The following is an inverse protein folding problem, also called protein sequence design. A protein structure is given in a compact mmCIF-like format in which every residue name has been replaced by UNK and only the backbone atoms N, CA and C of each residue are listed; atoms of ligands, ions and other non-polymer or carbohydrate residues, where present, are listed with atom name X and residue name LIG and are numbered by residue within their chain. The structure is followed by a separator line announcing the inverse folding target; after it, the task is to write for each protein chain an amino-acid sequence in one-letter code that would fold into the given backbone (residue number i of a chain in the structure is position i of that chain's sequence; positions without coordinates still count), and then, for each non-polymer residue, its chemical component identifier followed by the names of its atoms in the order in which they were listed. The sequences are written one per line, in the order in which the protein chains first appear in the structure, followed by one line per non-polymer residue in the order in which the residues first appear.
data_IF_732699303420
#
_entry.id   IF_732699303420
#
_cell.length_a   1.000
_cell.length_b   1.000
_cell.length_c   1.000
_cell.angle_alpha   90.00
_cell.angle_beta   90.00
_cell.angle_gamma   90.00
#
_symmetry.space_group_name_H-M   'P 1'
#
loop_
_entity.id
_entity.type
_entity.pdbx_description
1 polymer ?
#
# COMPACT_ATOMS: atom_id res chain seq x y z
N UNK A 1 -52.53 -9.41 14.19
CA UNK A 1 -52.46 -8.19 13.22
C UNK A 1 -50.68 -8.45 12.67
N UNK A 2 -50.65 -9.86 10.99
CA UNK A 2 -49.59 -9.87 11.12
C UNK A 2 -48.56 -8.65 10.15
N UNK A 3 -47.55 -8.32 10.09
CA UNK A 3 -46.73 -7.95 9.23
C UNK A 3 -46.47 -8.56 8.09
N UNK A 4 -47.15 -7.37 7.16
CA UNK A 4 -47.44 -7.84 5.88
C UNK A 4 -45.46 -7.34 4.98
N UNK A 5 -44.32 -8.32 5.32
CA UNK A 5 -43.35 -7.55 4.78
C UNK A 5 -43.28 -8.31 3.55
N UNK A 6 -43.63 -7.51 2.82
CA UNK A 6 -43.93 -7.72 1.04
C UNK A 6 -41.59 -7.99 0.93
N UNK A 7 -41.14 -9.16 0.90
CA UNK A 7 -39.77 -8.76 0.69
C UNK A 7 -39.76 -8.16 -1.07
N UNK A 8 -39.77 -7.11 -1.30
CA UNK A 8 -39.15 -6.03 -2.87
C UNK A 8 -37.60 -7.37 -3.40
N UNK A 9 -38.55 -7.47 -4.49
CA UNK A 9 -38.11 -8.26 -5.24
C UNK A 9 -36.35 -7.61 -5.79
N UNK A 10 -35.18 -8.22 -5.44
CA UNK A 10 -33.80 -7.28 -6.30
C UNK A 10 -34.28 -6.38 -7.38
N UNK A 11 -33.75 -5.38 -7.58
CA UNK A 11 -33.96 -4.74 -9.09
C UNK A 11 -32.82 -5.09 -9.52
N UNK A 12 -33.01 -5.63 -10.47
CA UNK A 12 -31.11 -5.70 -11.39
C UNK A 12 -30.52 -4.31 -11.21
N UNK A 13 -29.21 -4.25 -11.43
CA UNK A 13 -28.43 -2.66 -11.36
C UNK A 13 -28.22 -1.97 -12.27
N UNK A 14 -29.03 -2.87 -13.78
CA UNK A 14 -28.80 -2.28 -14.98
C UNK A 14 -30.26 -1.35 -14.98
N UNK A 15 -31.44 -1.83 -14.19
CA UNK A 15 -32.38 -0.97 -14.39
C UNK A 15 -32.50 0.48 -12.69
N UNK A 16 -31.38 0.51 -11.90
CA UNK A 16 -31.16 1.50 -11.47
C UNK A 16 -30.81 2.85 -12.11
N UNK A 17 -31.94 3.76 -11.88
CA UNK A 17 -31.78 4.79 -12.09
C UNK A 17 -30.60 5.85 -12.54
N UNK A 18 -30.05 6.51 -13.51
CA UNK A 18 -29.17 7.11 -12.56
C UNK A 18 -29.02 8.10 -12.03
N UNK A 19 -28.25 8.43 -11.63
CA UNK A 19 -28.66 9.15 -10.53
C UNK A 19 -27.67 10.71 -11.14
N UNK A 20 -28.76 11.51 -11.33
CA UNK A 20 -28.58 13.18 -12.47
C UNK A 20 -28.14 14.25 -11.40
N UNK A 21 -28.57 14.47 -10.06
CA UNK A 21 -27.97 15.74 -9.32
C UNK A 21 -27.11 14.71 -7.95
N UNK A 22 -26.00 14.41 -8.26
CA UNK A 22 -25.40 13.83 -6.87
C UNK A 22 -25.05 14.33 -5.96
N UNK A 23 -25.48 15.70 -6.00
CA UNK A 23 -25.08 16.60 -4.54
C UNK A 23 -25.55 16.00 -2.88
N UNK A 24 -24.75 16.02 -2.13
CA UNK A 24 -24.93 14.83 -0.95
C UNK A 24 -24.43 13.56 -0.66
N UNK A 25 -23.78 13.28 -1.82
CA UNK A 25 -23.45 12.05 -1.97
C UNK A 25 -22.05 12.03 -1.60
N UNK A 26 -21.97 11.30 -0.66
CA UNK A 26 -19.98 11.69 0.35
C UNK A 26 -19.51 10.00 0.38
N UNK A 27 -18.22 9.85 -0.17
CA UNK A 27 -17.51 8.81 0.31
C UNK A 27 -16.61 9.31 1.54
N UNK A 28 -16.56 7.99 2.70
CA UNK A 28 -15.76 8.62 3.68
C UNK A 28 -14.37 8.15 3.80
N UNK A 29 -13.13 8.72 3.55
CA UNK A 29 -11.91 8.21 3.46
C UNK A 29 -10.57 9.07 3.74
N UNK A 30 -9.57 8.61 4.05
CA UNK A 30 -8.16 9.25 4.58
C UNK A 30 -7.34 9.43 3.41
N UNK A 31 -6.77 11.19 3.73
CA UNK A 31 -5.81 11.25 3.28
C UNK A 31 -4.44 11.55 4.04
N UNK A 32 -3.16 12.03 3.59
CA UNK A 32 -2.52 12.04 4.37
C UNK A 32 -2.03 13.70 4.21
N UNK A 33 -2.06 14.82 5.18
CA UNK A 33 -1.32 15.86 4.97
C UNK A 33 0.29 16.28 4.74
N UNK A 34 0.52 17.59 4.29
CA UNK A 34 1.86 18.11 3.67
C UNK A 34 2.61 17.22 5.19
N UNK A 35 2.56 17.22 5.85
CA UNK A 35 3.27 16.56 7.44
C UNK A 35 3.50 15.46 7.70
N UNK A 36 2.92 14.14 6.84
CA UNK A 36 2.57 13.07 6.85
C UNK A 36 1.36 12.68 7.74
N UNK A 37 0.47 13.29 8.66
CA UNK A 37 -0.87 13.05 9.44
C UNK A 37 -1.69 12.75 8.72
N UNK A 38 -2.37 11.46 9.02
CA UNK A 38 -3.67 10.70 7.98
C UNK A 38 -4.70 11.63 8.84
N UNK A 39 -5.57 12.65 7.97
CA UNK A 39 -6.92 13.01 8.44
C UNK A 39 -8.01 12.39 7.47
N UNK A 40 -9.01 12.38 8.22
CA UNK A 40 -10.05 11.00 7.65
C UNK A 40 -11.17 12.64 7.42
N UNK A 41 -11.55 12.35 6.34
CA UNK A 41 -12.45 13.42 5.79
C UNK A 41 -14.13 12.51 5.46
N UNK A 42 -15.06 13.92 4.79
CA UNK A 42 -15.60 13.71 3.91
C UNK A 42 -15.17 13.81 2.23
N UNK A 43 -15.69 13.26 1.31
CA UNK A 43 -15.37 13.54 0.03
C UNK A 43 -16.47 13.16 -1.09
N UNK A 44 -16.67 14.35 -1.81
CA UNK A 44 -17.97 14.55 -2.42
C UNK A 44 -17.51 13.59 -3.94
N UNK A 45 -18.66 12.86 -4.34
CA UNK A 45 -19.46 11.68 -5.34
C UNK A 45 -18.03 12.16 -6.11
N UNK A 46 -18.52 13.39 -6.85
CA UNK A 46 -18.42 14.16 -7.92
C UNK A 46 -17.16 14.12 -8.15
N UNK A 47 -16.41 14.25 -7.56
CA UNK A 47 -14.49 14.56 -7.48
C UNK A 47 -13.87 13.15 -7.14
N UNK A 48 -14.74 11.96 -6.98
CA UNK A 48 -14.09 10.39 -6.32
C UNK A 48 -12.60 9.95 -7.49
N UNK A 49 -12.59 10.51 -8.56
CA UNK A 49 -11.78 9.88 -9.73
C UNK A 49 -10.96 10.67 -9.54
N UNK A 50 -11.04 12.03 -8.62
CA UNK A 50 -9.58 12.83 -8.53
C UNK A 50 -9.12 12.64 -7.09
N UNK A 51 -9.88 12.40 -6.65
CA UNK A 51 -9.59 12.05 -4.74
C UNK A 51 -8.76 9.75 -5.21
N UNK A 52 -9.46 9.24 -5.68
CA UNK A 52 -8.45 8.55 -6.32
C UNK A 52 -7.48 8.36 -7.15
N UNK A 53 -7.70 9.32 -8.16
CA UNK A 53 -5.83 9.36 -8.53
C UNK A 53 -5.19 9.70 -7.49
N UNK A 54 -5.55 10.42 -6.19
CA UNK A 54 -4.37 10.92 -5.16
C UNK A 54 -3.90 9.90 -3.90
N UNK A 55 -4.97 9.05 -4.42
CA UNK A 55 -5.01 7.72 -3.21
C UNK A 55 -3.60 6.82 -3.21
N UNK A 56 -2.82 7.23 -2.47
CA UNK A 56 -1.60 6.11 -2.21
C UNK A 56 -1.87 4.61 -1.51
N UNK A 57 -1.66 3.71 -2.71
CA UNK A 57 -2.31 2.08 -2.16
C UNK A 57 -0.58 1.84 -1.68
N UNK A 58 -1.16 1.28 0.04
CA UNK A 58 -0.49 1.02 0.37
C UNK A 58 -0.29 -0.79 0.37
N UNK A 59 1.00 -1.05 0.17
CA UNK A 59 1.43 -2.47 -0.64
C UNK A 59 2.44 -2.87 0.88
N UNK A 60 1.89 -4.18 1.14
CA UNK A 60 2.61 -4.48 1.95
C UNK A 60 3.28 -6.58 0.73
N UNK A 61 4.76 -6.72 1.60
CA UNK A 61 5.57 -7.19 0.49
C UNK A 61 6.47 -8.43 1.49
N UNK A 62 5.79 -9.35 1.37
CA UNK A 62 6.55 -10.76 2.19
C UNK A 62 7.35 -11.03 1.18
N UNK A 63 8.88 -11.61 1.96
CA UNK A 63 9.69 -12.02 1.47
C UNK A 63 10.60 -13.06 2.29
N UNK A 64 10.59 -14.61 1.88
CA UNK A 64 11.58 -15.13 2.86
C UNK A 64 13.07 -15.56 1.69
N UNK A 65 14.07 -15.10 2.47
CA UNK A 65 15.26 -15.16 1.86
C UNK A 65 16.46 -16.42 1.89
N UNK A 66 16.30 -17.51 1.39
CA UNK A 66 17.44 -18.37 1.44
C UNK A 66 18.40 -18.24 1.05
N UNK A 67 18.94 -17.02 0.01
CA UNK A 67 20.40 -16.41 0.07
C UNK A 67 20.32 -15.19 0.64
N UNK A 68 21.49 -14.90 0.44
CA UNK A 68 21.74 -13.19 0.50
C UNK A 68 21.36 -11.94 -0.26
N UNK A 69 21.18 -12.49 -1.43
CA UNK A 69 20.93 -11.59 -2.68
C UNK A 69 19.23 -11.66 -3.14
N UNK A 70 18.21 -10.64 -3.01
CA UNK A 70 16.88 -10.99 -4.14
C UNK A 70 16.96 -9.84 -4.51
N UNK A 71 16.03 -10.29 -5.73
CA UNK A 71 15.75 -9.11 -6.95
C UNK A 71 14.77 -9.43 -7.72
N UNK A 72 13.77 -8.30 -7.84
CA UNK A 72 12.46 -7.86 -7.99
C UNK A 72 12.27 -6.82 -8.97
N UNK A 73 11.49 -7.12 -9.65
CA UNK A 73 10.95 -6.28 -10.91
C UNK A 73 9.62 -5.53 -10.61
N UNK A 74 10.09 -4.47 -10.50
CA UNK A 74 8.83 -3.42 -10.15
C UNK A 74 8.74 -2.71 -11.48
N UNK A 75 7.04 -3.11 -11.28
CA UNK A 75 5.92 -2.81 -12.43
C UNK A 75 5.28 -1.19 -12.04
N UNK A 76 5.38 -0.46 -11.28
CA UNK A 76 4.87 0.33 -10.82
C UNK A 76 5.81 0.96 -9.95
N UNK A 77 5.68 2.59 -9.78
CA UNK A 77 6.75 3.71 -8.87
C UNK A 77 6.03 3.10 -7.20
N UNK A 78 7.26 3.01 -6.58
CA UNK A 78 6.40 2.83 -5.54
C UNK A 78 8.04 3.29 -4.34
N UNK A 79 7.19 3.62 -3.23
CA UNK A 79 8.22 4.07 -2.13
C UNK A 79 7.90 3.54 -1.08
N UNK A 80 9.32 2.82 -0.23
CA UNK A 80 9.05 2.68 0.83
C UNK A 80 9.55 3.29 1.75
N UNK A 81 8.72 2.84 3.22
CA UNK A 81 8.80 3.58 4.22
C UNK A 81 9.46 3.06 5.12
N UNK A 82 9.28 1.63 5.53
CA UNK A 82 9.01 0.91 6.43
C UNK A 82 9.31 -0.63 6.28
N UNK A 83 10.50 -1.30 6.90
CA UNK A 83 10.97 -2.55 6.44
C UNK A 83 10.71 -3.20 7.78
N UNK A 84 9.99 -4.41 8.40
CA UNK A 84 10.36 -5.14 9.09
C UNK A 84 10.88 -6.40 8.77
N UNK A 85 11.85 -6.93 9.66
CA UNK A 85 13.17 -7.97 9.44
C UNK A 85 13.16 -8.67 10.18
N UNK A 86 13.58 -10.54 9.86
CA UNK A 86 14.23 -10.92 11.04
C UNK A 86 14.90 -11.94 10.64
N UNK A 87 16.50 -12.34 11.66
CA UNK A 87 17.37 -12.71 11.89
C UNK A 87 18.04 -12.24 10.40
N UNK A 88 17.89 -10.51 9.91
CA UNK A 88 19.02 -10.07 9.57
C UNK A 88 19.65 -8.68 10.03
N UNK A 89 20.62 -8.44 10.41
CA UNK A 89 21.75 -7.45 10.78
C UNK A 89 21.78 -6.84 10.16
N UNK A 90 22.01 -6.30 8.72
CA UNK A 90 21.84 -5.50 7.50
C UNK A 90 21.50 -5.09 6.68
N UNK A 91 21.00 -4.49 6.31
CA UNK A 91 20.12 -4.37 4.59
C UNK A 91 20.51 -3.31 3.75
N UNK A 92 20.58 -4.01 2.65
CA UNK A 92 20.97 -3.25 1.46
C UNK A 92 19.83 -2.88 0.25
N UNK A 93 19.33 -1.44 0.13
CA UNK A 93 18.13 -1.61 -0.93
C UNK A 93 19.17 -0.73 -2.33
N UNK A 94 19.10 -1.74 -3.68
CA UNK A 94 19.89 -0.87 -4.40
C UNK A 94 21.47 -0.27 -4.22
N UNK A 95 21.77 -0.99 -3.43
CA UNK A 95 23.32 -1.15 -3.01
C UNK A 95 23.40 -0.16 -1.64
N UNK A 96 22.65 0.72 -1.55
CA UNK A 96 22.64 1.61 -0.51
C UNK A 96 22.48 0.86 0.90
N UNK A 97 23.52 1.43 2.10
CA UNK A 97 22.81 0.97 3.53
C UNK A 97 21.59 1.39 3.97
N UNK A 98 20.81 0.65 4.33
CA UNK A 98 19.35 0.91 5.24
C UNK A 98 19.77 0.84 6.60
N UNK A 99 20.70 0.24 7.31
CA UNK A 99 21.25 0.28 8.75
C UNK A 99 20.98 -1.24 9.23
N UNK A 100 21.51 -1.33 10.18
CA UNK A 100 21.48 -2.40 11.39
C UNK A 100 19.77 -2.53 11.58
N UNK A 101 19.39 -3.41 11.23
CA UNK A 101 17.75 -4.31 11.71
C UNK A 101 17.51 -4.49 13.44
N UNK A 102 17.16 -3.40 14.01
CA UNK A 102 16.17 -4.34 15.13
C UNK A 102 15.18 -4.30 14.31
N UNK A 103 13.86 -5.10 14.90
CA UNK A 103 13.31 -6.08 14.21
C UNK A 103 12.21 -5.23 12.99
N UNK A 104 11.69 -3.89 13.65
CA UNK A 104 10.85 -3.07 12.64
C UNK A 104 11.80 -1.66 12.88
N UNK A 105 11.99 -1.08 11.39
CA UNK A 105 12.85 -0.20 10.93
C UNK A 105 12.15 0.89 10.27
N UNK A 106 11.48 2.09 10.50
CA UNK A 106 11.31 3.22 9.69
C UNK A 106 12.45 3.98 9.22
N UNK A 107 11.86 3.68 7.70
CA UNK A 107 13.41 4.28 6.84
C UNK A 107 12.77 5.62 6.63
N UNK A 108 14.07 6.77 6.11
CA UNK A 108 13.89 7.96 5.39
C UNK A 108 13.17 6.97 4.03
N UNK A 109 12.21 8.31 2.77
CA UNK A 109 11.36 7.32 2.17
C UNK A 109 12.30 7.06 0.79
N UNK A 110 12.71 5.50 0.43
CA UNK A 110 13.42 5.34 -0.58
C UNK A 110 12.13 4.67 -2.25
N UNK A 111 12.46 5.89 -2.94
CA UNK A 111 11.68 5.65 -3.93
C UNK A 111 12.50 4.91 -5.27
N UNK A 112 11.39 3.79 -5.38
CA UNK A 112 11.69 2.65 -6.66
C UNK A 112 11.19 3.12 -7.52
N UNK A 113 11.92 3.35 -8.89
CA UNK A 113 11.04 3.95 -10.15
C UNK A 113 10.30 2.61 -10.54
N UNK A 114 9.36 2.55 -11.88
CA UNK A 114 8.24 1.82 -12.35
C UNK A 114 9.63 1.61 -13.56
N UNK A 115 9.17 0.38 -13.55
CA UNK A 115 10.50 -0.47 -14.49
C UNK A 115 11.39 -1.06 -14.24
N UNK A 116 12.32 -0.50 -13.08
CA UNK A 116 13.31 -1.11 -12.27
C UNK A 116 13.39 -2.38 -11.68
N UNK A 117 14.45 -2.47 -11.88
CA UNK A 117 14.68 -3.96 -10.79
C UNK A 117 15.21 -3.03 -9.40
N UNK A 118 14.56 -3.62 -8.43
CA UNK A 118 15.16 -3.26 -6.87
C UNK A 118 16.03 -4.66 -6.61
N UNK A 119 17.06 -4.62 -6.17
CA UNK A 119 18.28 -5.48 -5.56
C UNK A 119 18.08 -5.49 -3.89
N UNK A 120 18.16 -6.41 -3.35
CA UNK A 120 18.16 -6.57 -2.51
C UNK A 120 19.19 -7.51 -1.40
N UNK A 121 20.14 -6.97 -0.81
CA UNK A 121 21.32 -7.31 -0.18
C UNK A 121 21.09 -7.55 1.51
N UNK A 122 21.76 -8.50 2.07
CA UNK A 122 21.58 -8.32 2.98
C UNK A 122 22.66 -9.28 4.04
N UNK A 123 22.88 -8.89 5.12
CA UNK A 123 23.63 -9.70 5.88
C UNK A 123 22.81 -10.23 7.43
N UNK A 124 23.32 -11.21 7.42
CA UNK A 124 22.86 -12.10 8.72
C UNK A 124 23.11 -12.04 9.86
N UNK A 125 22.39 -12.02 10.78
CA UNK A 125 22.38 -11.63 12.36
C UNK A 125 22.91 -12.74 13.40
N UNK A 126 23.25 -14.14 12.11
CA UNK A 126 23.46 -15.27 12.98
C UNK A 126 23.81 -16.37 11.95
N UNK A 127 23.46 -17.49 12.24
CA UNK A 127 23.74 -19.40 11.36
C UNK A 127 22.27 -19.51 10.74
N UNK A 128 21.09 -19.03 10.82
CA UNK A 128 20.16 -19.25 10.71
C UNK A 128 20.07 -19.33 8.66
N UNK A 129 19.94 -20.47 8.24
CA UNK A 129 19.63 -20.27 6.43
C UNK A 129 18.60 -19.41 6.62
N UNK A 130 17.59 -19.29 7.05
CA UNK A 130 16.17 -18.22 6.61
C UNK A 130 16.68 -16.91 7.20
N UNK A 131 16.36 -15.67 6.10
CA UNK A 131 15.70 -14.81 6.84
C UNK A 131 14.48 -14.08 6.21
N UNK A 132 13.56 -13.14 7.13
CA UNK A 132 12.59 -12.61 6.46
C UNK A 132 12.48 -10.90 6.42
N UNK A 133 11.86 -10.65 5.44
CA UNK A 133 11.55 -8.97 5.54
C UNK A 133 10.32 -8.79 4.99
N UNK A 134 9.80 -8.02 5.50
CA UNK A 134 8.52 -7.33 5.63
C UNK A 134 8.58 -6.35 5.13
N UNK A 135 7.98 -5.29 3.37
CA UNK A 135 7.89 -3.77 3.30
C UNK A 135 7.20 -3.60 3.35
N UNK A 136 6.93 -2.15 3.80
CA UNK A 136 6.11 -1.23 3.69
C UNK A 136 6.17 -0.49 2.53
N UNK A 137 5.12 -0.74 1.48
CA UNK A 137 5.60 0.68 0.51
C UNK A 137 4.05 1.50 0.01
N UNK A 138 4.25 2.31 -0.48
CA UNK A 138 3.01 3.14 -0.98
C UNK A 138 3.36 2.95 -2.64
N UNK A 139 2.60 3.04 -3.18
CA UNK A 139 2.41 3.17 -4.75
C UNK A 139 1.36 3.85 -4.79
N UNK A 140 1.30 4.93 -6.46
CA UNK A 140 0.44 5.66 -6.65
C UNK A 140 0.18 5.28 -8.14
N UNK A 141 -1.32 5.30 -8.31
CA UNK A 141 -1.55 5.10 -9.40
C UNK A 141 -1.84 6.00 -10.59
N UNK A 142 -0.74 5.48 -11.64
CA UNK A 142 -1.30 6.73 -12.80
C UNK A 142 -1.68 5.93 -13.67
N UNK A 143 -2.58 6.74 -14.04
CA UNK A 143 -3.52 6.88 -15.08
C UNK A 143 -3.15 7.31 -16.74
#
# INVERSE_FOLDING_TARGET
MTNDTRKQSPVELSQLPPIEDPVGFWIFGSKSDSQGNFESGRYEFTRLADYARNLQLERRISITMETDDFEMFIGEEMTIYRIVAKNVKTLYVNGDDIGDFDPDVNLEDITIPKGSVMNIHIERLGTDTKAYLFIHAKAKIEY
#
